data_IF_146333202720
#
_entry.id   IF_146333202720
#
_cell.length_a   1.000
_cell.length_b   1.000
_cell.length_c   1.000
_cell.angle_alpha   90.00
_cell.angle_beta   90.00
_cell.angle_gamma   90.00
#
_symmetry.space_group_name_H-M   'P 1'
#
loop_
_entity.id
_entity.type
_entity.pdbx_description
1 polymer ?
#
# COMPACT_ATOMS: atom_id res chain seq x y z
N UNK A 1 36.60 46.49 41.01
CA UNK A 1 35.41 46.40 41.41
C UNK A 1 34.37 46.97 40.39
N UNK A 2 34.85 48.09 39.77
CA UNK A 2 33.92 48.96 38.99
C UNK A 2 34.35 48.31 37.75
N UNK A 3 35.04 47.95 37.05
CA UNK A 3 35.58 47.14 35.91
C UNK A 3 35.49 46.28 35.67
N UNK A 4 34.46 45.08 36.81
CA UNK A 4 33.98 44.30 36.43
C UNK A 4 32.42 44.21 36.59
N UNK A 5 31.66 45.09 36.51
CA UNK A 5 30.12 46.06 36.52
C UNK A 5 30.31 46.19 35.34
N UNK A 6 31.09 46.86 34.06
CA UNK A 6 30.90 46.82 33.09
C UNK A 6 31.60 45.85 32.42
N UNK A 7 32.07 44.84 32.52
CA UNK A 7 32.61 43.55 31.58
C UNK A 7 31.27 42.73 31.85
N UNK A 8 30.36 43.05 32.44
CA UNK A 8 29.06 42.18 32.69
C UNK A 8 28.37 42.37 31.65
N UNK A 9 27.66 43.77 31.59
CA UNK A 9 26.93 44.11 30.32
C UNK A 9 27.15 44.10 29.05
N UNK A 10 28.59 44.29 28.75
CA UNK A 10 29.30 43.81 27.63
C UNK A 10 29.26 42.15 27.23
N UNK A 11 29.46 41.23 28.19
CA UNK A 11 29.46 40.01 27.83
C UNK A 11 27.69 39.66 27.76
N UNK A 12 27.10 40.22 28.52
CA UNK A 12 25.55 39.61 28.31
C UNK A 12 25.50 40.14 26.61
N UNK A 13 25.76 41.49 25.79
CA UNK A 13 25.38 41.78 24.39
C UNK A 13 26.01 40.77 23.17
N UNK A 14 27.27 40.21 24.15
CA UNK A 14 28.07 39.43 23.08
C UNK A 14 27.24 37.70 23.24
N UNK A 15 27.02 37.60 24.78
CA UNK A 15 26.21 36.15 24.60
C UNK A 15 24.85 36.43 23.54
N UNK A 16 24.22 37.07 23.95
CA UNK A 16 22.91 37.50 23.02
C UNK A 16 22.79 37.04 20.94
N UNK A 17 24.25 37.91 20.64
CA UNK A 17 24.38 37.73 19.43
C UNK A 17 24.83 36.55 19.40
N UNK A 18 25.89 35.25 19.95
CA UNK A 18 26.41 34.54 20.23
C UNK A 18 25.01 33.28 19.77
N UNK A 19 24.03 33.49 20.90
CA UNK A 19 22.99 33.20 21.23
C UNK A 19 22.53 32.85 19.72
N UNK A 20 22.25 33.99 19.17
CA UNK A 20 20.88 34.56 17.49
C UNK A 20 22.38 33.36 16.73
N UNK A 21 23.22 33.81 16.67
CA UNK A 21 24.09 32.99 15.56
C UNK A 21 24.19 31.34 15.87
N UNK A 22 24.19 31.15 16.85
CA UNK A 22 23.91 29.75 17.49
C UNK A 22 22.73 28.95 17.15
N UNK A 23 21.63 29.60 17.18
CA UNK A 23 20.20 29.40 16.91
C UNK A 23 20.18 29.25 15.36
N UNK A 24 20.52 30.20 14.40
CA UNK A 24 20.81 30.63 12.96
C UNK A 24 21.66 28.69 12.58
N UNK A 25 22.55 28.66 13.14
CA UNK A 25 22.91 27.81 12.88
C UNK A 25 22.62 26.40 12.94
N UNK A 26 22.04 26.40 14.23
CA UNK A 26 21.47 25.07 14.56
C UNK A 26 19.71 24.82 14.20
N UNK A 27 19.42 26.09 13.50
CA UNK A 27 18.15 25.59 12.98
C UNK A 27 18.14 25.13 11.43
N UNK A 28 19.07 25.18 10.72
CA UNK A 28 19.63 24.44 9.41
C UNK A 28 20.00 23.01 9.99
N UNK A 29 20.43 22.33 11.22
CA UNK A 29 20.52 21.36 11.71
C UNK A 29 19.34 19.90 12.22
N UNK A 30 18.45 21.20 12.83
CA UNK A 30 17.38 21.04 13.33
C UNK A 30 16.48 20.73 12.20
N UNK A 31 16.05 22.21 11.47
CA UNK A 31 15.36 21.45 9.96
C UNK A 31 15.58 20.29 9.36
N UNK A 32 16.59 20.02 9.29
CA UNK A 32 16.77 18.87 7.88
C UNK A 32 16.89 17.41 8.81
N UNK A 33 17.39 17.31 10.48
CA UNK A 33 17.04 16.05 10.88
C UNK A 33 15.20 16.04 11.40
N UNK A 34 14.85 16.73 11.41
CA UNK A 34 13.28 16.73 11.73
C UNK A 34 12.93 16.69 10.13
N UNK A 35 13.28 17.15 9.03
CA UNK A 35 13.08 16.40 8.01
C UNK A 35 13.38 15.04 7.34
N UNK A 36 14.35 14.51 8.04
CA UNK A 36 15.14 13.12 7.89
C UNK A 36 14.08 12.01 9.09
N UNK A 37 13.49 12.82 10.03
CA UNK A 37 12.71 12.35 10.59
C UNK A 37 11.36 12.26 10.12
N UNK A 38 10.43 12.99 9.70
CA UNK A 38 9.39 13.23 8.67
C UNK A 38 9.88 11.96 7.45
N UNK A 39 10.37 11.95 6.91
CA UNK A 39 10.59 11.03 6.05
C UNK A 39 10.77 9.53 5.87
N UNK A 40 11.33 9.72 7.38
CA UNK A 40 11.68 8.25 7.29
C UNK A 40 9.79 7.43 8.09
N UNK A 41 9.80 8.06 8.62
CA UNK A 41 8.38 7.77 9.51
C UNK A 41 7.14 7.43 8.27
N UNK A 42 6.94 7.76 7.29
CA UNK A 42 6.60 8.63 6.31
C UNK A 42 6.76 7.03 5.08
N UNK A 43 8.18 6.56 5.16
CA UNK A 43 8.80 5.62 5.08
C UNK A 43 8.29 4.62 5.52
N UNK A 44 7.99 4.44 6.53
CA UNK A 44 7.64 2.90 7.57
C UNK A 44 6.35 3.25 7.05
N UNK A 45 5.41 4.15 7.61
CA UNK A 45 3.86 4.04 7.15
C UNK A 45 3.56 3.32 5.59
N UNK A 46 4.17 3.91 4.87
CA UNK A 46 4.51 3.54 3.18
C UNK A 46 4.42 1.97 3.50
N UNK A 47 5.62 1.89 3.81
CA UNK A 47 5.76 0.27 3.86
C UNK A 47 4.91 -0.31 4.60
N UNK A 48 4.36 -0.02 5.82
CA UNK A 48 3.36 -0.96 6.64
C UNK A 48 1.73 -1.63 5.75
N UNK A 49 1.73 0.13 5.11
CA UNK A 49 0.45 0.01 4.42
C UNK A 49 0.28 -0.80 2.97
N UNK A 50 1.66 -0.74 2.39
CA UNK A 50 2.26 -2.00 1.29
C UNK A 50 2.31 -3.65 1.64
N UNK A 51 2.68 -3.60 2.99
CA UNK A 51 2.39 -5.37 3.52
C UNK A 51 1.31 -5.23 3.47
N UNK A 52 0.41 -4.66 4.12
CA UNK A 52 -1.08 -5.13 5.01
C UNK A 52 -1.88 -5.30 3.42
N UNK A 53 -1.32 -4.38 2.35
CA UNK A 53 -2.38 -4.32 0.80
C UNK A 53 -1.59 -5.72 0.15
N UNK A 54 -0.85 -6.24 0.52
CA UNK A 54 0.08 -7.36 -0.12
C UNK A 54 -0.77 -8.62 0.53
N UNK A 55 -0.96 -8.64 1.54
CA UNK A 55 -1.72 -9.72 2.35
C UNK A 55 -3.27 -9.41 2.18
N UNK A 56 -3.65 -8.52 2.06
CA UNK A 56 -5.27 -8.34 1.37
C UNK A 56 -5.36 -8.45 0.53
N UNK A 57 -4.61 -8.43 -0.52
CA UNK A 57 -4.60 -8.84 -2.46
C UNK A 57 -4.21 -10.63 -2.35
N UNK A 58 -3.75 -11.00 -1.30
CA UNK A 58 -3.25 -12.51 -1.47
C UNK A 58 -4.86 -13.57 -0.51
N UNK A 59 -5.10 -12.91 0.49
CA UNK A 59 -6.27 -13.01 0.89
C UNK A 59 -7.74 -12.97 0.07
N UNK A 60 -7.65 -11.88 -0.92
CA UNK A 60 -8.74 -11.65 -2.21
C UNK A 60 -8.75 -13.00 -3.02
N UNK A 61 -7.32 -12.87 -3.51
CA UNK A 61 -6.82 -13.75 -4.41
C UNK A 61 -7.35 -15.49 -4.15
N UNK A 62 -7.16 -15.40 -3.00
CA UNK A 62 -7.56 -16.85 -2.38
C UNK A 62 -9.21 -17.23 -2.65
N UNK A 63 -9.90 -16.40 -2.35
CA UNK A 63 -11.16 -16.33 -2.31
C UNK A 63 -12.03 -16.53 -3.44
N UNK A 64 -11.48 -15.86 -4.25
CA UNK A 64 -11.57 -15.36 -5.97
C UNK A 64 -11.10 -16.87 -6.58
N UNK A 65 -10.16 -17.56 -6.24
CA UNK A 65 -9.70 -18.82 -6.91
C UNK A 65 -10.99 -19.60 -6.21
N UNK A 66 -11.26 -20.17 -5.17
CA UNK A 66 -11.90 -20.47 -4.60
C UNK A 66 -13.85 -20.34 -4.65
N UNK A 67 -14.02 -18.96 -5.13
CA UNK A 67 -15.33 -19.10 -6.08
C UNK A 67 -15.49 -19.18 -7.49
N UNK A 68 -14.08 -19.14 -8.32
CA UNK A 68 -14.19 -19.02 -9.40
C UNK A 68 -14.23 -20.89 -9.52
N UNK A 69 -13.44 -22.29 -8.65
CA UNK A 69 -13.55 -23.28 -8.64
C UNK A 69 -14.54 -23.52 -8.84
N UNK A 70 -15.58 -23.14 -7.29
CA UNK A 70 -17.01 -23.75 -7.11
C UNK A 70 -17.51 -23.35 -7.99
N UNK A 71 -17.93 -21.90 -8.66
CA UNK A 71 -18.29 -21.98 -10.08
C UNK A 71 -18.24 -22.52 -11.17
N UNK A 72 -17.13 -22.89 -11.41
CA UNK A 72 -16.63 -23.38 -12.67
C UNK A 72 -17.20 -25.27 -12.48
N UNK A 73 -16.80 -25.41 -11.06
CA UNK A 73 -17.77 -27.66 -10.86
C UNK A 73 -18.93 -27.42 -10.96
N UNK A 74 -19.47 -26.50 -10.86
CA UNK A 74 -21.21 -26.08 -10.57
C UNK A 74 -21.65 -26.05 -12.28
N UNK A 75 -21.42 -25.19 -13.49
CA UNK A 75 -21.33 -25.09 -14.41
C UNK A 75 -20.68 -26.76 -15.43
N UNK A 76 -19.93 -27.49 -15.33
CA UNK A 76 -19.11 -28.20 -15.49
C UNK A 76 -19.99 -29.26 -14.97
N UNK A 77 -20.40 -29.73 -14.19
CA UNK A 77 -21.51 -30.70 -14.19
C UNK A 77 -22.67 -30.94 -14.60
N UNK A 78 -23.03 -29.47 -14.77
CA UNK A 78 -24.10 -29.25 -15.11
C UNK A 78 -24.42 -29.69 -16.66
N UNK A 79 -23.08 -29.51 -17.31
CA UNK A 79 -22.46 -29.59 -18.64
C UNK A 79 -23.22 -28.49 -19.81
N UNK A 80 -23.97 -27.59 -19.03
CA UNK A 80 -23.92 -26.43 -19.62
C UNK A 80 -24.02 -25.16 -19.28
N UNK A 81 -24.04 -23.81 -19.42
CA UNK A 81 -23.88 -22.57 -18.66
C UNK A 81 -25.05 -21.68 -19.71
N UNK A 82 -25.35 -21.07 -18.58
CA UNK A 82 -26.70 -19.93 -19.71
C UNK A 82 -25.21 -18.89 -19.53
N UNK A 83 -25.77 -17.60 -20.26
CA UNK A 83 -24.86 -16.13 -20.57
C UNK A 83 -24.91 -15.53 -19.23
N UNK A 84 -25.82 -15.68 -18.71
CA UNK A 84 -25.75 -14.70 -17.00
C UNK A 84 -24.42 -15.06 -16.33
N UNK A 85 -24.50 -16.52 -16.46
CA UNK A 85 -23.42 -17.36 -15.51
C UNK A 85 -21.81 -17.29 -16.20
N UNK A 86 -21.95 -17.50 -17.55
CA UNK A 86 -21.06 -17.04 -18.19
C UNK A 86 -20.15 -16.01 -18.06
N UNK A 87 -21.13 -15.01 -18.33
CA UNK A 87 -20.74 -13.81 -17.50
C UNK A 87 -19.82 -13.33 -16.17
N UNK A 88 -21.21 -13.90 -15.38
CA UNK A 88 -20.29 -13.42 -13.82
C UNK A 88 -18.96 -14.41 -13.70
N UNK A 89 -18.53 -15.32 -14.11
CA UNK A 89 -17.66 -16.44 -14.13
C UNK A 89 -16.31 -15.64 -14.40
N UNK A 90 -16.79 -14.91 -16.06
CA UNK A 90 -15.76 -14.24 -16.51
C UNK A 90 -15.33 -12.69 -15.46
N UNK A 91 -16.05 -12.39 -14.58
CA UNK A 91 -16.12 -11.41 -13.83
C UNK A 91 -14.97 -11.59 -13.07
N UNK A 92 -15.07 -12.74 -12.45
CA UNK A 92 -14.80 -13.85 -11.07
C UNK A 92 -13.20 -13.78 -12.02
N UNK A 93 -12.90 -14.33 -12.79
CA UNK A 93 -11.97 -14.78 -13.44
C UNK A 93 -11.12 -13.61 -13.67
N UNK A 94 -11.62 -12.59 -14.39
CA UNK A 94 -10.68 -11.52 -15.04
C UNK A 94 -10.35 -10.57 -13.77
N UNK A 95 -10.61 -10.36 -12.10
CA UNK A 95 -10.59 -10.34 -11.20
C UNK A 95 -9.26 -10.96 -10.31
N UNK A 96 -9.74 -12.05 -10.23
CA UNK A 96 -8.62 -13.22 -10.04
C UNK A 96 -7.46 -13.36 -11.18
N UNK A 97 -7.35 -13.13 -12.30
CA UNK A 97 -6.39 -12.66 -12.99
C UNK A 97 -5.18 -11.44 -13.23
N UNK A 98 -6.11 -10.49 -12.84
CA UNK A 98 -5.77 -9.06 -12.41
C UNK A 98 -4.35 -9.06 -11.18
N UNK A 99 -5.04 -9.75 -10.01
CA UNK A 99 -4.48 -10.42 -8.74
C UNK A 99 -3.15 -11.65 -8.60
N UNK A 100 -2.96 -11.32 -10.33
CA UNK A 100 -2.21 -12.45 -10.39
C UNK A 100 -2.18 -13.94 -10.69
N UNK A 101 -3.26 -14.35 -10.61
CA UNK A 101 -4.13 -15.30 -10.37
C UNK A 101 -3.74 -16.68 -11.80
N UNK A 102 -2.99 -17.46 -12.01
CA UNK A 102 -3.56 -18.36 -13.39
C UNK A 102 -3.14 -19.59 -12.95
N UNK A 103 -3.15 -20.53 -14.05
CA UNK A 103 -3.06 -21.90 -13.76
C UNK A 103 -4.16 -22.79 -13.62
N UNK A 104 -4.71 -23.63 -12.58
CA UNK A 104 -5.98 -24.07 -12.76
C UNK A 104 -7.18 -23.44 -13.16
N UNK A 105 -7.57 -21.88 -12.43
CA UNK A 105 -8.80 -21.15 -12.36
C UNK A 105 -8.73 -21.17 -14.00
N UNK A 106 -7.36 -20.56 -14.60
CA UNK A 106 -7.54 -20.08 -16.22
C UNK A 106 -8.19 -21.50 -16.99
N UNK A 107 -7.59 -22.68 -16.98
CA UNK A 107 -7.56 -24.18 -17.06
C UNK A 107 -9.57 -24.28 -16.92
N UNK A 108 -10.31 -24.25 -15.50
CA UNK A 108 -11.29 -24.17 -15.61
C UNK A 108 -12.43 -23.41 -16.61
N UNK A 109 -11.87 -21.81 -16.31
CA UNK A 109 -12.62 -21.13 -17.26
C UNK A 109 -12.72 -21.44 -18.70
N UNK A 110 -11.31 -21.88 -18.98
CA UNK A 110 -11.62 -22.18 -20.24
C UNK A 110 -12.44 -23.33 -20.92
N UNK A 111 -12.61 -24.67 -20.12
CA UNK A 111 -13.00 -25.45 -20.10
C UNK A 111 -14.91 -24.66 -20.43
N UNK A 112 -15.20 -24.30 -19.05
CA UNK A 112 -16.93 -23.15 -19.37
C UNK A 112 -17.05 -22.27 -20.20
N UNK A 113 -16.00 -22.00 -21.55
CA UNK A 113 -16.20 -21.40 -22.73
C UNK A 113 -16.51 -22.51 -23.47
N UNK A 114 -16.26 -23.77 -23.23
CA UNK A 114 -16.56 -24.75 -24.30
C UNK A 114 -17.72 -25.45 -24.31
N UNK A 115 -18.67 -25.06 -22.80
CA UNK A 115 -20.00 -26.14 -22.86
C UNK A 115 -21.16 -25.13 -23.59
N UNK A 116 -22.01 -25.61 -24.02
CA UNK A 116 -22.72 -25.33 -24.64
C UNK A 116 -24.12 -24.34 -23.90
N UNK A 117 -24.05 -22.92 -24.31
CA UNK A 117 -25.02 -21.33 -23.99
C UNK A 117 -26.35 -22.52 -24.28
N UNK A 118 -26.84 -22.42 -23.21
CA UNK A 118 -28.81 -22.47 -22.94
C UNK A 118 -28.97 -21.36 -21.96
N UNK A 119 -30.17 -20.36 -22.85
CA UNK A 119 -30.81 -19.77 -21.98
C UNK A 119 -32.04 -20.17 -21.35
N UNK A 120 -31.76 -19.68 -20.08
CA UNK A 120 -32.67 -20.32 -18.91
C UNK A 120 -34.29 -19.23 -19.26
#
# INVERSE_FOLDING_TARGET
MWTCGRRKPAGKCEEGKDTQTFILEHLGELAFSGLAAVLGWLGKTVWDTVKEQKNIKKAIKALLHDRLYQSCHFYLEQEWVDMQGLTNVGYIYDSYHELGGNGTGTALYNKIKELPIRDS
#
